data_IF_504754991235
#
_entry.id   IF_504754991235
#
_cell.length_a   1.000
_cell.length_b   1.000
_cell.length_c   1.000
_cell.angle_alpha   90.00
_cell.angle_beta   90.00
_cell.angle_gamma   90.00
#
_symmetry.space_group_name_H-M   'P 1'
#
loop_
_entity.id
_entity.type
_entity.pdbx_description
1 polymer ?
#
# COMPACT_ATOMS: atom_id res chain seq x y z
N UNK A 1 -59.98 26.74 23.87
CA UNK A 1 -60.84 26.77 22.40
C UNK A 1 -59.35 25.44 22.03
N UNK A 2 -59.47 24.27 21.91
CA UNK A 2 -58.43 22.93 21.29
C UNK A 2 -58.02 23.01 19.93
N UNK A 3 -56.93 23.55 19.89
CA UNK A 3 -56.87 23.52 18.49
C UNK A 3 -55.82 21.98 17.64
N UNK A 4 -55.15 21.78 18.94
CA UNK A 4 -54.59 20.61 18.19
C UNK A 4 -55.56 19.02 18.09
N UNK A 5 -56.64 19.36 19.02
CA UNK A 5 -57.31 17.87 18.08
C UNK A 5 -58.03 18.35 16.99
N UNK A 6 -58.06 19.40 16.35
CA UNK A 6 -59.01 19.68 15.35
C UNK A 6 -57.80 19.08 14.15
N UNK A 7 -56.79 19.56 13.94
CA UNK A 7 -55.71 19.09 13.20
C UNK A 7 -55.08 17.91 13.10
N UNK A 8 -55.12 17.08 14.42
CA UNK A 8 -54.96 15.30 14.57
C UNK A 8 -55.81 14.83 13.66
N UNK A 9 -57.25 15.00 13.87
CA UNK A 9 -58.24 14.46 13.17
C UNK A 9 -58.76 14.87 11.60
N UNK A 10 -57.99 16.14 11.48
CA UNK A 10 -57.86 16.16 10.25
C UNK A 10 -57.20 15.25 9.30
N UNK A 11 -55.94 15.10 10.04
CA UNK A 11 -54.49 14.88 9.67
C UNK A 11 -54.97 12.75 9.29
N UNK A 12 -55.73 12.56 10.54
CA UNK A 12 -55.96 11.07 10.38
C UNK A 12 -57.24 11.01 9.57
N UNK A 13 -58.26 11.78 8.98
CA UNK A 13 -58.92 11.57 8.13
C UNK A 13 -58.41 12.03 6.65
N UNK A 14 -57.44 12.62 6.62
CA UNK A 14 -56.87 12.38 5.34
C UNK A 14 -55.67 11.37 5.49
N UNK A 15 -55.67 10.33 6.21
CA UNK A 15 -55.38 9.28 5.97
C UNK A 15 -55.65 7.68 6.13
N UNK A 16 -56.82 7.93 5.63
CA UNK A 16 -57.65 7.16 5.52
C UNK A 16 -57.73 7.25 4.03
N UNK A 17 -56.83 6.47 3.50
CA UNK A 17 -57.66 5.86 2.24
C UNK A 17 -58.81 5.88 1.51
N UNK A 18 -59.57 6.66 0.65
CA UNK A 18 -60.71 6.44 -0.19
C UNK A 18 -61.49 5.08 -0.32
N UNK A 19 -62.38 4.97 0.02
CA UNK A 19 -62.59 3.71 -0.68
C UNK A 19 -62.58 2.94 -1.92
N UNK A 20 -62.05 3.72 -2.45
CA UNK A 20 -61.55 3.48 -4.07
C UNK A 20 -60.17 2.95 -4.11
N UNK A 21 -59.53 4.24 -3.01
CA UNK A 21 -57.86 3.54 -2.99
C UNK A 21 -57.50 2.16 -2.20
N UNK A 22 -58.52 1.94 -1.27
CA UNK A 22 -58.48 1.07 -0.52
C UNK A 22 -58.84 -0.16 -0.98
N UNK A 23 -59.80 -0.29 -2.35
CA UNK A 23 -60.02 -1.11 -3.03
C UNK A 23 -59.27 -1.30 -4.19
N UNK A 24 -58.79 -0.66 -4.80
CA UNK A 24 -57.25 -0.60 -6.12
C UNK A 24 -56.09 -1.66 -4.89
N UNK A 25 -55.40 -0.85 -3.87
CA UNK A 25 -54.85 -1.81 -3.31
C UNK A 25 -54.87 -3.17 -2.85
N UNK A 26 -56.14 -3.32 -2.20
CA UNK A 26 -56.61 -4.56 -1.91
C UNK A 26 -56.83 -5.62 -2.99
N UNK A 27 -57.39 -4.97 -4.50
CA UNK A 27 -57.35 -5.96 -5.16
C UNK A 27 -56.13 -6.31 -5.87
N UNK A 28 -55.00 -4.98 -5.79
CA UNK A 28 -53.45 -5.81 -6.14
C UNK A 28 -53.25 -6.55 -5.38
N UNK A 29 -53.33 -7.00 -4.52
CA UNK A 29 -53.31 -8.31 -3.50
C UNK A 29 -53.92 -9.41 -3.86
N UNK A 30 -54.79 -8.99 -4.14
CA UNK A 30 -56.10 -10.21 -4.46
C UNK A 30 -55.66 -11.14 -5.78
N UNK A 31 -55.10 -10.23 -6.40
CA UNK A 31 -54.49 -10.85 -7.89
C UNK A 31 -53.35 -11.68 -7.61
N UNK A 32 -52.71 -10.93 -6.54
CA UNK A 32 -51.23 -11.89 -6.24
C UNK A 32 -51.51 -13.01 -5.33
N UNK A 33 -53.03 -12.95 -4.94
CA UNK A 33 -53.10 -14.18 -3.44
C UNK A 33 -52.29 -14.18 -2.48
N UNK A 34 -52.41 -12.71 -2.06
CA UNK A 34 -51.59 -12.36 -0.82
C UNK A 34 -52.00 -11.54 0.20
N UNK A 35 -53.45 -11.35 0.08
CA UNK A 35 -54.48 -11.00 1.04
C UNK A 35 -54.25 -11.91 2.14
N UNK A 36 -54.12 -10.83 3.44
CA UNK A 36 -54.79 -11.54 4.84
C UNK A 36 -56.07 -11.89 5.11
N UNK A 37 -56.63 -12.84 6.53
CA UNK A 37 -57.77 -13.04 6.57
C UNK A 37 -58.49 -11.65 6.40
N UNK A 38 -58.03 -10.74 7.55
CA UNK A 38 -58.86 -9.24 7.57
C UNK A 38 -59.10 -8.99 6.50
N UNK A 39 -58.05 -8.77 5.91
CA UNK A 39 -58.19 -7.88 4.61
C UNK A 39 -59.01 -8.01 3.52
N UNK A 40 -58.99 -9.62 3.68
CA UNK A 40 -60.30 -9.89 2.78
C UNK A 40 -61.66 -10.12 3.04
N UNK A 41 -62.12 -10.00 4.19
CA UNK A 41 -63.35 -9.59 4.89
C UNK A 41 -63.50 -7.83 4.45
N UNK A 42 -62.69 -7.19 4.84
CA UNK A 42 -62.67 -5.85 4.40
C UNK A 42 -62.88 -5.55 3.15
N UNK A 43 -62.19 -6.93 1.43
CA UNK A 43 -62.09 -6.24 0.12
C UNK A 43 -63.44 -6.76 0.25
N UNK A 44 -64.20 -7.84 1.08
CA UNK A 44 -65.59 -7.76 0.28
C UNK A 44 -66.88 -6.88 0.89
N UNK A 45 -66.65 -6.33 2.19
CA UNK A 45 -67.32 -5.25 2.38
C UNK A 45 -67.40 -4.42 1.48
N UNK A 46 -66.32 -4.04 0.80
CA UNK A 46 -66.37 -2.87 0.02
C UNK A 46 -67.01 -3.68 -1.46
N UNK A 47 -66.55 -4.59 -1.70
CA UNK A 47 -67.47 -5.65 -2.95
C UNK A 47 -69.08 -5.17 -2.42
N UNK A 48 -69.75 -5.25 -1.82
CA UNK A 48 -71.03 -5.49 -1.00
C UNK A 48 -71.44 -4.26 -1.39
N UNK A 49 -70.63 -3.39 -0.49
CA UNK A 49 -71.12 -1.91 -0.79
C UNK A 49 -71.02 -1.06 -1.51
N UNK A 50 -70.18 -1.12 -2.67
CA UNK A 50 -70.26 -0.46 -3.80
C UNK A 50 -69.99 -1.16 -5.38
N UNK A 51 -71.49 -1.11 -5.92
CA UNK A 51 -71.84 -2.55 -7.03
C UNK A 51 -70.47 -2.11 -8.41
N UNK A 52 -70.15 -1.19 -7.91
CA UNK A 52 -69.51 -0.40 -9.73
C UNK A 52 -67.41 -1.25 -9.55
N UNK A 53 -67.43 -0.91 -8.01
CA UNK A 53 -66.36 -2.05 -7.68
C UNK A 53 -66.37 -3.25 -7.67
N UNK A 54 -67.45 -3.79 -8.04
CA UNK A 54 -67.83 -5.09 -8.11
C UNK A 54 -67.68 -5.94 -9.76
N UNK A 55 -68.19 -4.69 -10.06
CA UNK A 55 -67.63 -5.09 -11.75
C UNK A 55 -66.57 -4.69 -12.42
N UNK A 56 -65.86 -3.72 -11.86
CA UNK A 56 -64.58 -3.56 -12.10
C UNK A 56 -63.57 -4.88 -11.92
N UNK A 57 -64.01 -5.28 -10.22
CA UNK A 57 -62.92 -6.83 -9.97
C UNK A 57 -63.94 -8.06 -10.65
N UNK A 58 -64.93 -8.07 -10.88
CA UNK A 58 -65.29 -9.19 -12.33
C UNK A 58 -64.76 -9.14 -13.66
N UNK A 59 -64.45 -7.84 -13.91
CA UNK A 59 -63.48 -7.42 -15.13
C UNK A 59 -62.25 -8.43 -14.97
N UNK A 60 -61.11 -7.89 -13.90
CA UNK A 60 -59.98 -8.09 -13.46
C UNK A 60 -60.21 -9.68 -13.18
N UNK A 61 -60.79 -10.19 -12.80
CA UNK A 61 -61.56 -11.95 -12.39
C UNK A 61 -61.11 -12.31 -13.76
N UNK A 62 -61.50 -11.77 -14.64
CA UNK A 62 -62.00 -12.56 -15.92
C UNK A 62 -61.18 -12.62 -17.19
N UNK A 63 -59.70 -11.53 -16.72
CA UNK A 63 -58.48 -11.42 -17.68
C UNK A 63 -57.77 -12.53 -16.80
N UNK A 64 -57.52 -12.49 -15.68
CA UNK A 64 -56.63 -13.56 -14.96
C UNK A 64 -57.51 -14.55 -15.46
N UNK A 65 -58.40 -15.37 -15.36
CA UNK A 65 -58.78 -17.02 -15.46
C UNK A 65 -58.51 -17.06 -17.51
N UNK A 66 -58.56 -16.05 -18.30
CA UNK A 66 -57.74 -16.02 -19.46
C UNK A 66 -56.27 -16.53 -19.45
N UNK A 67 -55.47 -15.47 -18.70
CA UNK A 67 -54.19 -15.81 -18.34
C UNK A 67 -53.89 -17.34 -17.96
N UNK A 68 -54.75 -17.50 -16.99
CA UNK A 68 -54.35 -19.27 -15.81
C UNK A 68 -54.87 -20.09 -17.35
N UNK A 69 -55.33 -19.79 -18.27
CA UNK A 69 -55.94 -20.73 -19.49
C UNK A 69 -54.90 -20.49 -20.27
N UNK A 70 -53.60 -19.73 -20.16
CA UNK A 70 -53.11 -19.90 -21.57
C UNK A 70 -52.29 -21.03 -21.17
N UNK A 71 -51.64 -21.74 -22.25
CA UNK A 71 -50.42 -22.63 -21.80
C UNK A 71 -49.23 -22.47 -21.15
N UNK A 72 -48.69 -22.75 -20.76
CA UNK A 72 -47.45 -22.52 -19.74
C UNK A 72 -46.17 -22.67 -21.39
N UNK A 73 -45.79 -21.47 -22.27
CA UNK A 73 -44.64 -21.78 -22.86
C UNK A 73 -43.23 -22.32 -22.59
N UNK A 74 -43.30 -23.79 -22.43
CA UNK A 74 -42.15 -24.77 -21.80
C UNK A 74 -41.40 -24.21 -22.97
N UNK A 75 -40.15 -23.67 -22.65
CA UNK A 75 -39.10 -23.44 -23.21
C UNK A 75 -38.27 -24.76 -24.11
N UNK A 76 -37.86 -24.77 -25.06
CA UNK A 76 -37.62 -25.90 -25.76
C UNK A 76 -36.35 -27.10 -25.48
N UNK A 77 -35.90 -28.40 -25.67
CA UNK A 77 -35.39 -29.12 -24.99
C UNK A 77 -33.76 -28.63 -25.33
N UNK A 78 -33.65 -28.91 -24.26
CA UNK A 78 -31.75 -28.30 -23.62
C UNK A 78 -31.84 -26.89 -23.33
N UNK A 79 -32.65 -25.87 -23.37
CA UNK A 79 -32.53 -24.66 -23.14
C UNK A 79 -32.17 -24.89 -21.35
N UNK A 80 -32.07 -25.45 -20.60
CA UNK A 80 -31.28 -25.21 -19.54
C UNK A 80 -29.55 -25.37 -19.52
N UNK A 81 -29.41 -26.63 -20.86
CA UNK A 81 -28.11 -27.14 -21.07
C UNK A 81 -27.32 -25.55 -21.68
N UNK A 82 -28.28 -24.68 -22.91
CA UNK A 82 -27.34 -24.03 -23.15
C UNK A 82 -27.53 -22.51 -22.28
N UNK A 83 -28.78 -22.37 -20.57
CA UNK A 83 -28.56 -21.26 -20.15
C UNK A 83 -27.00 -21.29 -19.34
N UNK A 84 -27.05 -23.01 -18.81
CA UNK A 84 -25.63 -23.16 -18.19
C UNK A 84 -24.58 -22.48 -18.53
N UNK A 85 -24.29 -23.37 -20.45
CA UNK A 85 -22.91 -22.88 -20.70
C UNK A 85 -22.38 -21.52 -20.81
N UNK A 86 -24.09 -21.02 -21.18
CA UNK A 86 -23.88 -19.40 -21.35
C UNK A 86 -23.51 -18.32 -19.96
N UNK A 87 -24.27 -19.04 -18.62
CA UNK A 87 -23.83 -18.75 -17.60
C UNK A 87 -22.40 -18.64 -17.19
N UNK A 88 -22.12 -19.86 -17.52
CA UNK A 88 -20.58 -19.88 -17.40
C UNK A 88 -19.36 -19.24 -17.96
N UNK A 89 -19.79 -19.25 -19.32
CA UNK A 89 -19.68 -18.43 -20.09
C UNK A 89 -18.92 -16.79 -19.71
N UNK A 90 -20.27 -16.05 -19.22
CA UNK A 90 -20.32 -14.90 -18.79
C UNK A 90 -20.09 -14.97 -17.76
N UNK A 91 -19.95 -15.61 -16.38
CA UNK A 91 -18.98 -15.62 -15.65
C UNK A 91 -17.46 -15.23 -15.95
N UNK A 92 -17.39 -16.84 -16.47
CA UNK A 92 -15.70 -16.86 -16.77
C UNK A 92 -15.07 -15.13 -17.59
N UNK A 93 -15.98 -14.64 -18.85
CA UNK A 93 -15.47 -13.51 -18.77
C UNK A 93 -15.44 -12.12 -17.86
N UNK A 94 -16.54 -12.39 -17.11
CA UNK A 94 -16.50 -11.30 -15.54
C UNK A 94 -15.16 -11.36 -14.67
N UNK A 95 -14.68 -12.88 -14.31
CA UNK A 95 -13.83 -13.24 -13.63
C UNK A 95 -12.03 -12.41 -14.73
N UNK A 96 -12.45 -12.79 -15.81
CA UNK A 96 -11.05 -12.98 -16.87
C UNK A 96 -10.87 -10.93 -16.61
N UNK A 97 -12.29 -10.12 -16.82
CA UNK A 97 -11.97 -8.75 -16.94
C UNK A 97 -11.60 -8.06 -15.35
N UNK A 98 -11.72 -8.61 -14.60
CA UNK A 98 -11.78 -8.18 -13.11
C UNK A 98 -10.15 -8.46 -12.77
N UNK A 99 -9.59 -9.98 -13.53
CA UNK A 99 -7.92 -10.54 -13.12
C UNK A 99 -7.15 -9.22 -13.79
N UNK A 100 -7.63 -8.83 -15.27
CA UNK A 100 -7.19 -8.65 -15.95
C UNK A 100 -6.75 -7.10 -15.48
N UNK A 101 -7.92 -6.56 -15.30
CA UNK A 101 -8.14 -4.74 -14.51
C UNK A 101 -7.36 -4.60 -12.61
N UNK A 102 -7.29 -6.10 -12.60
CA UNK A 102 -6.31 -5.62 -11.31
C UNK A 102 -5.21 -5.87 -11.71
N UNK A 103 -4.35 -6.71 -12.55
CA UNK A 103 -3.19 -6.66 -12.91
C UNK A 103 -2.76 -5.51 -13.31
N UNK A 104 -3.82 -4.99 -14.07
CA UNK A 104 -3.12 -3.91 -14.97
C UNK A 104 -2.97 -2.48 -13.95
N UNK A 105 -3.99 -2.75 -13.16
CA UNK A 105 -3.40 -1.79 -11.79
C UNK A 105 -2.17 -2.36 -10.75
N UNK A 106 -2.08 -3.53 -10.56
CA UNK A 106 -0.91 -3.79 -10.08
C UNK A 106 0.31 -2.95 -11.10
N UNK A 107 0.17 -3.71 -12.05
CA UNK A 107 1.46 -3.26 -12.94
C UNK A 107 1.41 -1.42 -12.81
N UNK A 108 0.47 -0.75 -13.10
CA UNK A 108 1.31 0.64 -13.08
C UNK A 108 0.96 1.19 -11.88
N UNK A 109 0.60 0.79 -10.38
CA UNK A 109 1.20 1.04 -9.16
C UNK A 109 2.70 0.97 -8.80
N UNK A 110 2.86 -0.46 -9.84
CA UNK A 110 4.58 -1.11 -9.47
C UNK A 110 5.50 0.05 -10.34
N UNK A 111 4.80 0.53 -11.63
CA UNK A 111 5.73 1.52 -12.52
C UNK A 111 5.32 2.60 -11.52
N UNK A 112 4.80 3.43 -11.33
CA UNK A 112 4.47 4.70 -10.46
C UNK A 112 5.51 4.46 -8.89
N UNK A 113 5.50 3.69 -8.13
CA UNK A 113 6.72 3.03 -7.35
C UNK A 113 8.34 3.23 -8.21
N UNK A 114 8.52 2.66 -8.85
CA UNK A 114 9.87 2.74 -9.74
C UNK A 114 9.90 4.32 -10.27
N UNK A 115 8.96 4.83 -11.01
CA UNK A 115 9.14 6.20 -11.17
C UNK A 115 9.23 7.42 -9.92
N UNK A 116 8.64 7.29 -9.08
CA UNK A 116 9.08 7.64 -7.68
C UNK A 116 10.28 7.60 -7.16
N UNK A 117 11.07 5.96 -7.20
CA UNK A 117 12.57 5.88 -6.56
C UNK A 117 12.75 6.12 -7.01
N UNK A 118 13.41 6.52 -9.00
CA UNK A 118 13.81 7.34 -10.18
C UNK A 118 14.09 8.73 -10.11
N UNK A 119 12.87 9.00 -9.77
CA UNK A 119 12.58 10.94 -9.44
C UNK A 119 13.01 11.17 -8.17
N UNK A 120 13.22 10.64 -6.86
CA UNK A 120 13.63 11.25 -6.01
C UNK A 120 15.29 10.55 -5.75
N UNK A 121 15.88 9.86 -6.62
CA UNK A 121 17.07 9.41 -6.93
C UNK A 121 17.92 10.66 -7.59
N UNK A 122 17.14 10.74 -8.68
CA UNK A 122 17.93 11.79 -9.50
C UNK A 122 17.06 12.94 -8.69
N UNK A 123 16.86 13.41 -8.18
CA UNK A 123 16.72 14.98 -7.73
C UNK A 123 17.51 15.22 -6.39
N UNK A 124 17.31 13.72 -5.33
CA UNK A 124 18.98 13.82 -4.60
C UNK A 124 19.73 14.19 -5.18
N UNK A 125 20.59 13.57 -6.27
CA UNK A 125 21.59 13.37 -7.37
C UNK A 125 21.98 14.95 -7.76
N UNK A 126 20.93 15.34 -8.18
CA UNK A 126 21.03 16.78 -8.53
C UNK A 126 20.92 17.71 -7.74
N UNK A 127 20.40 17.96 -6.55
CA UNK A 127 20.43 18.48 -4.99
C UNK A 127 21.64 18.62 -4.58
N UNK A 128 22.29 17.33 -4.40
CA UNK A 128 23.53 17.41 -3.58
C UNK A 128 24.53 17.23 -4.63
N UNK A 129 24.75 16.42 -5.62
CA UNK A 129 25.71 16.29 -6.31
C UNK A 129 27.05 17.14 -6.57
N UNK A 130 26.60 18.14 -6.20
CA UNK A 130 27.79 19.15 -5.98
C UNK A 130 28.47 19.22 -5.01
N UNK A 131 27.55 19.18 -3.97
CA UNK A 131 28.42 18.85 -2.25
C UNK A 131 29.26 17.27 -2.21
N UNK A 132 28.23 16.14 -3.02
CA UNK A 132 29.36 15.03 -3.25
C UNK A 132 30.72 14.90 -4.02
N UNK A 133 30.61 16.16 -5.18
CA UNK A 133 31.60 16.29 -5.89
C UNK A 133 32.63 17.18 -5.28
N UNK A 134 32.06 18.09 -4.56
CA UNK A 134 33.26 18.93 -3.48
C UNK A 134 33.76 17.98 -3.03
N UNK A 135 33.22 17.31 -1.86
CA UNK A 135 33.93 16.19 -0.76
C UNK A 135 35.10 15.86 -1.44
N UNK A 136 34.57 14.74 -2.69
CA UNK A 136 35.49 13.81 -3.61
C UNK A 136 36.99 14.73 -4.19
N UNK A 137 36.48 15.98 -4.48
CA UNK A 137 37.64 16.62 -4.30
C UNK A 137 38.52 17.33 -3.44
N UNK A 138 37.41 17.55 -1.88
CA UNK A 138 38.53 18.08 -0.82
C UNK A 138 39.74 16.34 -0.77
N UNK A 139 38.66 15.57 -0.62
CA UNK A 139 39.74 14.69 -0.20
C UNK A 139 40.59 13.84 -1.09
N UNK A 140 40.69 14.23 -2.61
CA UNK A 140 41.27 13.97 -3.36
C UNK A 140 42.73 15.15 -3.61
N UNK A 141 42.52 16.27 -2.84
CA UNK A 141 43.23 17.20 -2.71
C UNK A 141 44.15 16.86 -1.34
N UNK A 142 43.42 16.44 -0.31
CA UNK A 142 44.53 16.26 0.72
C UNK A 142 45.06 14.99 0.45
N UNK A 143 44.63 14.06 -0.31
CA UNK A 143 45.04 12.81 -0.43
C UNK A 143 46.61 13.03 -1.23
N UNK A 144 46.50 13.89 -2.30
CA UNK A 144 47.70 14.44 -3.22
C UNK A 144 48.29 15.49 -2.06
N UNK A 145 48.13 16.10 -1.81
CA UNK A 145 49.07 16.69 -0.85
C UNK A 145 49.57 15.74 0.23
N UNK A 146 48.99 15.19 1.17
CA UNK A 146 49.52 14.46 1.77
C UNK A 146 50.87 13.94 0.88
N UNK A 147 50.61 13.04 0.26
CA UNK A 147 51.38 12.03 -0.43
C UNK A 147 52.42 13.08 -1.09
N UNK A 148 52.23 14.45 -1.21
CA UNK A 148 53.66 14.84 -1.79
C UNK A 148 54.58 15.34 -0.61
N UNK A 149 54.28 15.80 0.62
CA UNK A 149 54.63 16.46 1.54
C UNK A 149 55.46 14.87 2.08
N UNK A 150 54.64 13.62 2.52
CA UNK A 150 55.64 12.59 2.61
C UNK A 150 56.37 12.64 1.77
N UNK A 151 56.80 12.08 0.44
CA UNK A 151 57.67 11.72 -0.92
C UNK A 151 58.47 13.22 -0.44
N UNK A 152 58.16 14.25 -0.41
CA UNK A 152 59.00 15.46 -0.24
C UNK A 152 59.92 15.21 1.11
N UNK A 153 59.10 15.12 2.48
CA UNK A 153 59.55 14.77 3.26
C UNK A 153 61.00 13.54 3.45
N UNK A 154 60.36 12.46 2.80
CA UNK A 154 61.31 11.23 2.12
C UNK A 154 62.60 11.78 1.18
N UNK A 155 62.30 12.24 0.71
CA UNK A 155 63.33 12.80 -0.88
C UNK A 155 64.61 13.80 0.36
N UNK A 156 63.74 14.75 0.96
CA UNK A 156 64.73 15.46 1.71
C UNK A 156 65.19 14.79 2.89
N UNK A 157 65.06 13.79 3.44
CA UNK A 157 65.48 12.62 4.32
C UNK A 157 66.92 12.17 3.97
N UNK A 158 66.44 11.73 2.90
CA UNK A 158 67.27 10.49 2.03
C UNK A 158 68.43 11.77 1.45
N UNK A 159 68.22 12.82 0.97
CA UNK A 159 69.35 13.89 0.63
C UNK A 159 70.13 14.73 1.41
N UNK A 160 69.74 14.32 2.56
CA UNK A 160 70.42 14.68 3.97
C UNK A 160 71.32 13.44 4.27
N UNK A 161 70.58 12.50 4.50
CA UNK A 161 71.78 11.08 4.29
C UNK A 161 72.55 10.74 3.37
N UNK A 162 71.98 11.30 2.34
CA UNK A 162 73.57 11.11 1.05
C UNK A 162 74.40 12.31 1.24
N UNK A 163 74.30 13.38 2.25
CA UNK A 163 75.39 14.50 2.50
C UNK A 163 76.56 13.45 3.23
N UNK A 164 77.92 14.28 2.61
CA UNK A 164 79.01 13.32 3.18
C UNK A 164 79.13 14.01 4.97
N UNK A 165 78.54 15.33 4.78
CA UNK A 165 78.44 15.57 6.30
C UNK A 165 77.38 15.29 7.24
N UNK A 166 76.32 14.48 7.02
CA UNK A 166 75.45 13.78 7.55
C UNK A 166 76.19 12.31 8.16
N UNK A 167 76.65 11.82 6.83
CA UNK A 167 77.46 10.61 7.04
C UNK A 167 78.41 10.50 8.14
N UNK A 168 78.79 11.69 8.20
CA UNK A 168 80.27 11.69 9.25
C UNK A 168 79.82 11.53 10.08
N UNK A 169 78.28 12.47 10.96
CA UNK A 169 77.79 12.60 11.52
C UNK A 169 76.96 11.51 12.44
N UNK A 170 76.65 10.79 11.20
CA UNK A 170 76.06 9.12 11.43
C UNK A 170 77.03 8.37 11.85
N UNK A 171 78.52 8.45 11.03
CA UNK A 171 79.29 7.69 11.71
C UNK A 171 80.18 7.83 12.83
N UNK A 172 80.17 9.47 13.60
CA UNK A 172 80.52 9.60 14.97
C UNK A 172 79.77 9.19 16.15
N UNK A 173 78.08 9.32 15.42
CA UNK A 173 76.86 8.77 16.60
C UNK A 173 77.08 7.29 16.94
N UNK A 174 77.39 6.29 15.59
CA UNK A 174 77.93 5.23 15.70
C UNK A 174 78.78 4.72 16.56
N UNK A 175 79.85 5.03 16.57
CA UNK A 175 81.16 5.04 17.14
C UNK A 175 80.91 5.45 18.77
N UNK A 176 80.56 6.50 19.05
CA UNK A 176 80.05 6.90 20.27
C UNK A 176 79.56 6.16 21.07
N UNK A 177 78.26 5.34 20.26
CA UNK A 177 77.62 4.26 21.34
C UNK A 177 78.38 3.10 21.28
N UNK A 178 78.74 2.81 20.60
CA UNK A 178 79.99 1.24 20.12
C UNK A 178 81.34 1.54 21.78
N UNK A 179 81.20 2.50 21.58
CA UNK A 179 82.41 3.24 22.28
C UNK A 179 81.46 2.90 24.04
N UNK A 180 80.40 3.44 23.94
CA UNK A 180 79.56 3.83 25.91
C UNK A 180 79.62 2.41 25.72
N UNK A 181 78.20 1.17 24.84
CA UNK A 181 78.62 0.08 25.00
C UNK A 181 79.73 -1.23 25.40
N UNK A 182 81.11 -0.62 24.92
CA UNK A 182 82.38 -1.25 25.38
C UNK A 182 82.71 -1.28 26.63
N UNK A 183 82.51 0.21 26.68
CA UNK A 183 83.01 1.05 28.06
C UNK A 183 82.14 0.40 29.40
N UNK A 184 80.93 0.35 28.71
CA UNK A 184 79.65 -0.40 30.03
C UNK A 184 80.17 -1.97 29.92
N UNK A 185 80.62 -2.68 29.11
CA UNK A 185 80.87 -4.01 28.82
C UNK A 185 82.20 -4.29 29.85
N UNK A 186 83.25 -3.11 29.79
CA UNK A 186 84.35 -3.59 30.32
C UNK A 186 84.09 -3.31 32.03
N UNK A 187 83.67 -2.26 32.17
CA UNK A 187 82.79 -2.10 33.49
C UNK A 187 82.39 -3.36 34.71
N UNK A 188 81.50 -3.89 34.10
CA UNK A 188 81.07 -4.98 34.30
C UNK A 188 81.66 -5.98 34.61
N UNK A 189 82.89 -6.27 33.20
CA UNK A 189 84.06 -7.43 33.60
C UNK A 189 84.81 -6.84 34.59
N UNK A 190 85.43 -5.75 35.06
CA UNK A 190 85.67 -5.21 36.03
C UNK A 190 85.40 -5.51 37.61
N UNK A 191 83.78 -5.14 37.80
CA UNK A 191 83.35 -5.87 38.86
C UNK A 191 83.11 -6.68 39.18
N UNK A 192 83.34 -8.20 38.45
CA UNK A 192 83.05 -9.04 38.35
C UNK A 192 84.93 -9.89 39.04
N UNK A 193 85.75 -9.00 38.85
CA UNK A 193 87.05 -9.05 38.99
C UNK A 193 87.55 -8.97 40.37
N UNK A 194 86.80 -8.45 40.61
CA UNK A 194 87.23 -8.11 42.41
C UNK A 194 86.90 -9.55 43.61
N UNK A 195 87.65 -10.46 43.50
CA UNK A 195 87.33 -11.30 45.00
C UNK A 195 88.92 -10.67 45.87
N UNK A 196 88.20 -10.76 47.32
CA UNK A 196 88.68 -10.45 48.20
C UNK A 196 89.81 -10.04 48.99
N UNK A 197 89.57 -8.66 49.63
CA UNK A 197 90.28 -8.36 50.81
C UNK A 197 89.91 -9.26 51.72
N UNK A 198 90.58 -9.47 52.49
CA UNK A 198 90.47 -10.57 54.14
C UNK A 198 90.68 -9.06 55.01
N UNK A 199 89.95 -9.52 55.98
CA UNK A 199 89.85 -8.28 57.78
C UNK A 199 91.05 -8.21 58.03
#
# INVERSE_FOLDING_TARGET
>A
MNWSNKTEDRLQETMRPSDEQEFEWLMSLALDDRLSTDERARFETLLTKHEELAHVWNSWRWIDRQFAATPAIVPSSGFVQRFEARLAQQEQQRQQRVLLLSAALAVTALVMVFLAIIGIGALILFTQGQWIGEQLRILAFAYTSLQRWVTSTFETAAALARTPQAQLLGALYTLFVIVIMAALGQLLRHSTRSPNRPA
#
